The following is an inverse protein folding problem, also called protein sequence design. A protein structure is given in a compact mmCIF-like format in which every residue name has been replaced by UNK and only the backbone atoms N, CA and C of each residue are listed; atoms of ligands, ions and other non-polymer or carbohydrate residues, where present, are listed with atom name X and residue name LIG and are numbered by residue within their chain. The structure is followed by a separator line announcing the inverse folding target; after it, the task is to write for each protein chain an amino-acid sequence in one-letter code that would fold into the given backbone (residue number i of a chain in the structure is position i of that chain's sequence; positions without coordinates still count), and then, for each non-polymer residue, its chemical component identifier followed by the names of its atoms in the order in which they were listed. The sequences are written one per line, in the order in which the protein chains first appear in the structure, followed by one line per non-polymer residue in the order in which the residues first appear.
data_IF_331245585086
#
_entry.id   IF_331245585086
#
_cell.length_a   1.000
_cell.length_b   1.000
_cell.length_c   1.000
_cell.angle_alpha   90.00
_cell.angle_beta   90.00
_cell.angle_gamma   90.00
#
_symmetry.space_group_name_H-M   'P 1'
#
loop_
_entity.id
_entity.type
_entity.pdbx_description
1 polymer ?
#
# COMPACT_ATOMS: atom_id res chain seq x y z
N UNK A 1 -19.89 6.53 76.53
CA UNK A 1 -20.11 5.31 74.88
C UNK A 1 -19.53 6.69 73.59
N UNK A 2 -18.36 6.15 73.29
CA UNK A 2 -17.80 6.88 72.19
C UNK A 2 -18.12 5.82 70.70
N UNK A 3 -19.07 6.88 70.03
CA UNK A 3 -19.64 5.97 68.95
C UNK A 3 -18.46 5.88 67.85
N UNK A 4 -18.02 5.23 67.78
CA UNK A 4 -17.68 4.68 65.94
C UNK A 4 -17.95 4.95 65.37
N UNK A 5 -18.06 5.79 64.43
CA UNK A 5 -18.87 6.36 63.29
C UNK A 5 -17.84 5.23 62.13
N UNK A 6 -18.80 4.38 61.95
CA UNK A 6 -18.09 3.49 60.59
C UNK A 6 -18.16 4.05 59.54
N UNK A 7 -17.43 4.78 58.72
CA UNK A 7 -17.75 5.14 57.40
C UNK A 7 -17.88 4.16 56.57
N UNK A 8 -18.45 4.77 55.79
CA UNK A 8 -18.14 3.27 54.39
C UNK A 8 -17.84 4.09 53.52
N UNK A 9 -16.32 3.50 53.32
CA UNK A 9 -15.29 3.82 52.30
C UNK A 9 -15.65 2.98 51.28
N UNK A 10 -15.30 3.57 49.82
CA UNK A 10 -15.56 3.41 48.28
C UNK A 10 -15.38 1.84 48.09
N UNK A 11 -14.13 1.57 48.67
CA UNK A 11 -13.57 0.00 48.20
C UNK A 11 -14.47 -0.85 49.43
N UNK A 12 -15.05 -0.84 50.35
CA UNK A 12 -16.39 -1.72 51.04
C UNK A 12 -17.69 -1.14 50.41
N UNK A 13 -17.64 -0.72 49.21
CA UNK A 13 -19.00 -0.41 48.24
C UNK A 13 -18.77 -0.48 46.71
N UNK A 14 -18.05 -1.07 46.16
CA UNK A 14 -17.62 -1.31 45.20
C UNK A 14 -18.34 -2.06 43.95
N UNK A 15 -19.46 -3.10 44.85
CA UNK A 15 -20.43 -3.73 44.45
C UNK A 15 -21.75 -3.30 44.02
N UNK A 16 -21.70 -2.03 44.76
CA UNK A 16 -22.95 -1.26 44.70
C UNK A 16 -22.73 -0.35 43.72
N UNK A 17 -21.64 0.47 43.37
CA UNK A 17 -21.47 1.56 42.60
C UNK A 17 -21.49 0.98 41.00
N UNK A 18 -22.84 1.68 40.31
CA UNK A 18 -22.44 0.98 39.04
C UNK A 18 -21.44 1.37 37.97
N UNK A 19 -21.09 0.96 37.56
CA UNK A 19 -19.98 1.02 36.46
C UNK A 19 -20.58 1.52 34.90
N UNK A 20 -21.18 2.46 34.83
CA UNK A 20 -21.07 2.91 33.52
C UNK A 20 -20.26 2.39 32.22
N UNK A 21 -20.56 1.72 31.66
CA UNK A 21 -19.87 0.92 30.33
C UNK A 21 -20.29 1.79 29.45
N UNK A 22 -19.40 2.51 28.43
CA UNK A 22 -19.57 3.42 27.68
C UNK A 22 -20.11 2.18 26.48
N UNK A 23 -21.12 3.04 25.47
CA UNK A 23 -21.98 2.32 24.03
C UNK A 23 -20.63 2.78 23.18
N UNK A 24 -20.11 3.50 23.03
CA UNK A 24 -19.02 3.45 22.20
C UNK A 24 -17.38 3.21 22.17
N UNK A 25 -17.09 2.37 20.95
CA UNK A 25 -15.75 1.70 21.07
C UNK A 25 -14.75 2.60 20.83
N UNK A 26 -13.88 2.58 21.53
CA UNK A 26 -12.60 3.76 21.03
C UNK A 26 -11.81 3.15 19.62
N UNK A 27 -12.09 3.77 18.57
CA UNK A 27 -10.27 2.75 17.24
C UNK A 27 -10.17 3.70 16.85
N UNK A 28 -9.37 3.12 16.54
CA UNK A 28 -8.60 4.40 14.77
C UNK A 28 -9.44 3.70 13.98
N UNK A 29 -9.79 4.95 12.91
CA UNK A 29 -10.34 4.94 11.21
C UNK A 29 -9.60 3.97 10.91
N UNK A 30 -10.42 2.46 9.81
CA UNK A 30 -9.44 2.12 9.26
C UNK A 30 -8.95 2.60 8.14
N UNK A 31 -7.98 2.59 7.80
CA UNK A 31 -7.00 2.80 6.15
C UNK A 31 -6.77 2.37 5.28
N UNK A 32 -6.93 3.31 4.49
CA UNK A 32 -7.01 2.57 3.01
C UNK A 32 -5.67 2.05 2.33
N UNK A 33 -5.36 1.64 1.53
CA UNK A 33 -4.56 0.81 0.82
C UNK A 33 -3.71 1.65 0.38
N UNK A 34 -2.44 2.15 0.06
CA UNK A 34 -1.57 2.77 -0.29
C UNK A 34 -1.73 2.57 -2.43
N UNK A 35 -1.70 1.27 -2.35
CA UNK A 35 -1.41 0.46 -3.87
C UNK A 35 -3.11 1.02 -4.83
N UNK A 36 -3.75 0.31 -3.77
CA UNK A 36 -5.03 0.78 -4.30
C UNK A 36 -5.42 2.41 -4.82
N UNK A 37 -5.00 3.58 -4.13
CA UNK A 37 -4.94 4.80 -3.97
C UNK A 37 -4.03 5.32 -5.10
N UNK A 38 -2.69 4.91 -5.27
CA UNK A 38 -1.96 5.69 -6.21
C UNK A 38 -1.78 4.73 -7.59
N UNK A 39 -1.97 3.40 -7.34
CA UNK A 39 -1.96 3.31 -9.12
C UNK A 39 -3.33 3.21 -10.05
N UNK A 40 -3.30 3.35 -11.04
CA UNK A 40 -4.06 3.33 -11.96
C UNK A 40 -5.16 2.17 -12.01
N UNK A 41 -5.95 1.90 -11.89
CA UNK A 41 -7.32 1.83 -11.76
C UNK A 41 -7.84 0.95 -13.13
N UNK A 42 -7.60 -0.28 -13.48
CA UNK A 42 -8.83 -0.98 -14.82
C UNK A 42 -10.07 -1.44 -14.70
N UNK A 43 -10.63 -1.73 -15.96
CA UNK A 43 -11.76 -2.04 -15.89
C UNK A 43 -11.54 -3.46 -15.19
N UNK A 44 -13.00 -3.63 -14.64
CA UNK A 44 -12.55 -4.93 -13.62
C UNK A 44 -12.71 -6.16 -14.36
N UNK A 45 -11.84 -7.15 -14.12
CA UNK A 45 -12.14 -8.42 -14.99
C UNK A 45 -12.68 -9.60 -15.01
N UNK A 46 -13.33 -10.32 -16.42
CA UNK A 46 -14.44 -10.77 -16.63
C UNK A 46 -14.05 -12.35 -16.11
N UNK A 47 -12.44 -12.70 -16.37
CA UNK A 47 -11.71 -13.66 -16.72
C UNK A 47 -10.60 -14.05 -15.40
N UNK A 48 -9.94 -15.01 -15.36
CA UNK A 48 -8.96 -15.05 -14.00
C UNK A 48 -7.54 -14.32 -14.78
N UNK A 49 -7.34 -13.97 -16.28
CA UNK A 49 -6.50 -13.66 -16.24
C UNK A 49 -6.90 -12.19 -17.13
N UNK A 50 -6.41 -11.60 -17.32
CA UNK A 50 -6.23 -9.85 -18.37
C UNK A 50 -5.03 -9.54 -19.51
N UNK A 51 -4.36 -9.67 -20.38
CA UNK A 51 -3.86 -9.65 -21.23
C UNK A 51 -3.89 -7.96 -21.92
N UNK A 52 -2.72 -7.06 -21.79
CA UNK A 52 -2.60 -5.66 -22.24
C UNK A 52 -1.53 -6.08 -23.31
N UNK A 53 -1.78 -5.21 -24.34
CA UNK A 53 -0.67 -4.71 -25.06
C UNK A 53 0.52 -3.52 -25.08
N UNK A 54 1.68 -3.58 -24.68
CA UNK A 54 2.66 -3.08 -24.36
C UNK A 54 3.43 -2.83 -25.65
N UNK A 55 3.61 -1.52 -25.82
CA UNK A 55 4.87 -1.21 -26.72
C UNK A 55 6.29 -1.55 -26.40
N UNK A 56 6.89 -2.35 -27.19
CA UNK A 56 8.06 -2.80 -26.85
C UNK A 56 9.11 -2.74 -28.32
N UNK A 57 8.95 -2.10 -29.16
CA UNK A 57 10.03 -1.26 -30.04
C UNK A 57 9.19 0.05 -30.76
N UNK A 58 9.32 1.42 -30.95
CA UNK A 58 9.15 2.14 -31.25
C UNK A 58 9.64 2.52 -32.62
N UNK A 59 9.13 2.85 -33.74
CA UNK A 59 9.09 3.02 -34.47
C UNK A 59 10.50 4.20 -35.19
N UNK A 60 11.00 4.38 -35.41
CA UNK A 60 12.38 5.75 -36.27
C UNK A 60 12.05 6.46 -37.38
N UNK A 61 12.62 7.47 -36.94
CA UNK A 61 12.53 8.56 -38.51
C UNK A 61 13.63 8.88 -38.67
N UNK A 62 13.51 9.38 -40.20
CA UNK A 62 14.87 9.56 -40.39
C UNK A 62 14.64 10.66 -41.52
N UNK A 63 15.62 11.50 -42.06
CA UNK A 63 15.65 12.81 -42.85
C UNK A 63 15.96 11.93 -44.16
N UNK A 64 15.85 12.09 -45.22
CA UNK A 64 16.21 12.41 -46.67
C UNK A 64 17.11 13.13 -47.25
N UNK A 65 18.66 12.45 -47.80
CA UNK A 65 19.40 13.60 -48.05
C UNK A 65 19.19 14.23 -49.86
N UNK A 66 18.14 13.71 -50.46
CA UNK A 66 17.89 14.06 -51.65
C UNK A 66 16.53 13.24 -52.25
N UNK A 67 16.29 14.44 -53.41
CA UNK A 67 14.79 14.13 -53.74
C UNK A 67 14.65 12.63 -54.32
N UNK A 68 15.56 11.73 -54.56
CA UNK A 68 15.32 10.41 -54.80
C UNK A 68 15.97 9.08 -54.00
N UNK A 69 16.64 9.79 -52.78
CA UNK A 69 16.72 9.00 -51.92
C UNK A 69 15.42 8.07 -51.40
N UNK A 70 15.88 6.48 -50.99
CA UNK A 70 14.98 5.15 -50.72
C UNK A 70 14.49 5.92 -49.55
N UNK A 71 13.20 5.69 -48.69
CA UNK A 71 12.71 5.83 -47.78
C UNK A 71 12.42 4.26 -46.99
N UNK A 72 13.59 4.41 -45.87
CA UNK A 72 13.78 3.11 -45.04
C UNK A 72 12.29 2.44 -44.07
N UNK A 73 12.59 1.38 -44.29
CA UNK A 73 11.40 1.16 -43.60
C UNK A 73 11.86 1.01 -42.00
N UNK A 74 10.75 0.90 -40.78
CA UNK A 74 10.87 0.70 -39.29
C UNK A 74 10.31 -0.29 -39.18
N UNK A 75 10.23 -0.77 -37.83
CA UNK A 75 9.35 -1.88 -37.12
C UNK A 75 8.82 -1.41 -35.86
N UNK A 76 7.63 -1.70 -35.45
CA UNK A 76 6.68 -1.47 -34.32
C UNK A 76 6.07 -2.40 -33.63
N UNK A 77 6.81 -3.11 -32.48
CA UNK A 77 6.47 -4.78 -32.03
C UNK A 77 5.63 -4.35 -30.75
N UNK A 78 4.82 -5.12 -30.05
CA UNK A 78 3.72 -4.83 -28.57
C UNK A 78 4.11 -6.16 -28.06
N UNK A 79 4.41 -6.31 -26.90
CA UNK A 79 4.34 -7.24 -26.31
C UNK A 79 2.99 -7.89 -25.27
N UNK A 80 2.73 -8.86 -24.50
CA UNK A 80 1.88 -8.73 -23.81
C UNK A 80 2.42 -9.09 -22.59
N UNK A 81 1.52 -7.80 -21.66
CA UNK A 81 1.71 -8.07 -20.30
C UNK A 81 0.14 -8.41 -19.70
N UNK A 82 0.57 -9.53 -18.77
CA UNK A 82 -0.54 -10.03 -18.34
C UNK A 82 -1.19 -9.64 -16.60
N UNK A 83 -2.16 -9.32 -16.36
CA UNK A 83 -2.62 -9.74 -14.84
C UNK A 83 -3.46 -11.26 -14.83
N UNK A 84 -3.24 -11.14 -13.75
CA UNK A 84 -3.49 -12.38 -13.12
C UNK A 84 -4.65 -12.44 -11.19
N UNK A 85 -5.14 -12.25 -11.64
CA UNK A 85 -6.65 -12.35 -10.30
C UNK A 85 -6.00 -13.09 -9.32
N UNK A 86 -5.24 -13.18 -8.12
CA UNK A 86 -5.26 -14.20 -7.03
C UNK A 86 -6.11 -13.40 -5.69
N UNK A 87 -6.31 -14.41 -5.13
CA UNK A 87 -7.58 -14.37 -4.15
C UNK A 87 -6.87 -13.78 -2.84
N UNK A 88 -7.39 -12.88 -2.21
CA UNK A 88 -6.87 -12.72 -0.49
C UNK A 88 -8.08 -13.19 0.20
N UNK A 89 -8.03 -13.82 1.45
CA UNK A 89 -8.94 -14.44 1.96
C UNK A 89 -8.48 -13.94 3.66
N UNK A 90 -9.92 -13.84 4.48
CA UNK A 90 -9.75 -14.14 5.63
C UNK A 90 -10.64 -14.81 6.64
N UNK A 91 -10.56 -14.93 7.45
CA UNK A 91 -11.61 -16.29 7.90
C UNK A 91 -11.65 -15.79 9.59
N UNK A 92 -12.81 -15.28 9.91
CA UNK A 92 -12.82 -15.17 11.89
C UNK A 92 -13.58 -15.45 11.94
N UNK A 93 -13.22 -16.45 12.70
CA UNK A 93 -14.35 -16.94 14.01
C UNK A 93 -14.59 -16.69 15.12
N UNK A 94 -15.93 -16.84 15.75
CA UNK A 94 -16.71 -16.38 17.07
C UNK A 94 -17.23 -17.28 17.72
N UNK A 95 -17.51 -17.29 19.04
CA UNK A 95 -18.44 -17.92 19.59
C UNK A 95 -19.81 -17.56 19.89
N UNK A 96 -20.79 -18.26 19.19
CA UNK A 96 -22.36 -17.86 19.54
C UNK A 96 -22.56 -17.19 20.97
N UNK A 97 -22.48 -17.34 21.95
CA UNK A 97 -22.40 -16.91 22.93
C UNK A 97 -21.94 -15.13 23.22
N UNK A 98 -20.72 -15.27 22.43
CA UNK A 98 -20.19 -13.99 22.46
C UNK A 98 -20.80 -13.49 21.29
N UNK A 99 -21.19 -14.00 20.68
CA UNK A 99 -21.77 -13.09 19.79
C UNK A 99 -23.11 -12.49 20.18
N UNK A 100 -24.13 -13.16 20.62
CA UNK A 100 -25.52 -13.03 21.21
C UNK A 100 -25.55 -12.33 22.68
N UNK A 101 -24.45 -12.01 23.66
CA UNK A 101 -24.19 -11.30 24.55
C UNK A 101 -24.11 -10.52 24.48
N UNK A 102 -23.40 -10.03 23.37
CA UNK A 102 -22.15 -8.53 23.16
C UNK A 102 -23.60 -7.05 22.72
N UNK A 103 -23.52 -6.58 23.61
CA UNK A 103 -24.11 -4.96 22.98
C UNK A 103 -23.69 -4.52 21.79
N UNK A 104 -22.96 -5.11 21.58
CA UNK A 104 -22.29 -4.42 20.22
C UNK A 104 -22.76 -5.47 18.90
N UNK A 105 -23.01 -4.84 17.93
CA UNK A 105 -22.77 -5.41 16.24
C UNK A 105 -21.53 -5.79 15.86
N UNK A 106 -21.01 -6.77 16.22
CA UNK A 106 -19.36 -7.40 16.13
C UNK A 106 -19.25 -7.78 15.01
N UNK A 107 -20.13 -7.70 13.96
CA UNK A 107 -20.07 -7.87 12.36
C UNK A 107 -19.76 -6.30 11.92
N UNK A 108 -20.52 -5.32 12.57
CA UNK A 108 -19.92 -3.71 11.97
C UNK A 108 -18.84 -3.16 12.51
N UNK A 109 -18.33 -4.13 13.48
CA UNK A 109 -16.70 -3.65 14.26
C UNK A 109 -16.19 -4.24 13.59
N UNK A 110 -15.97 -5.34 12.97
CA UNK A 110 -14.66 -6.65 12.51
C UNK A 110 -14.90 -6.05 10.74
N UNK A 111 -15.83 -5.77 10.01
CA UNK A 111 -15.58 -5.51 9.03
C UNK A 111 -14.87 -4.57 8.49
N UNK A 112 -15.19 -3.16 9.00
CA UNK A 112 -13.59 -2.27 8.50
C UNK A 112 -12.60 -2.96 8.66
N UNK A 113 -11.91 -3.32 10.04
CA UNK A 113 -10.49 -3.79 9.92
C UNK A 113 -10.27 -5.07 9.23
N UNK A 114 -11.28 -5.78 8.54
CA UNK A 114 -10.98 -6.77 7.68
C UNK A 114 -10.56 -5.86 6.27
N UNK A 115 -11.16 -4.73 5.90
CA UNK A 115 -10.86 -4.05 4.61
C UNK A 115 -9.28 -3.58 5.00
N UNK A 116 -8.82 -3.21 5.95
CA UNK A 116 -7.77 -2.29 6.46
C UNK A 116 -7.01 -3.50 6.47
N UNK A 117 -7.04 -4.92 6.78
CA UNK A 117 -6.09 -6.03 6.54
C UNK A 117 -6.08 -6.16 5.51
N UNK A 118 -6.76 -5.96 4.77
CA UNK A 118 -6.71 -6.70 2.67
C UNK A 118 -5.92 -5.25 2.25
N UNK A 119 -5.41 -3.93 2.68
CA UNK A 119 -4.99 -2.71 2.04
C UNK A 119 -3.75 -3.55 2.30
N UNK A 120 -4.19 -3.30 3.96
CA UNK A 120 -1.76 -4.22 4.12
C UNK A 120 -1.13 -5.34 3.91
N UNK A 121 -2.38 -6.06 3.44
CA UNK A 121 -1.69 -7.22 2.83
C UNK A 121 -1.47 -6.83 0.86
N UNK A 122 -2.40 -6.03 0.94
CA UNK A 122 -1.90 -5.73 -1.07
C UNK A 122 -0.43 -5.30 -0.88
N UNK A 123 -0.30 -3.96 0.17
CA UNK A 123 0.66 -3.42 0.02
C UNK A 123 2.00 -3.88 0.65
N UNK A 124 2.16 -4.66 1.46
CA UNK A 124 3.07 -5.35 1.65
C UNK A 124 3.41 -6.22 0.41
N UNK A 125 2.51 -6.89 -0.13
CA UNK A 125 2.89 -8.11 -1.18
C UNK A 125 3.62 -7.34 -2.62
N UNK A 126 3.04 -5.54 -2.78
CA UNK A 126 3.42 -5.07 -3.73
C UNK A 126 4.79 -4.30 -3.79
N UNK A 127 4.80 -3.36 -2.73
CA UNK A 127 5.84 -2.74 -2.28
C UNK A 127 7.17 -3.59 -1.69
N UNK A 128 6.74 -4.57 -0.97
CA UNK A 128 8.09 -5.30 -0.30
C UNK A 128 8.00 -6.81 -0.99
N UNK A 129 6.93 -6.98 -0.81
CA UNK A 129 7.22 -8.77 -1.61
C UNK A 129 7.04 -9.71 -0.57
N UNK A 130 6.08 -8.79 0.31
CA UNK A 130 5.89 -10.11 1.55
C UNK A 130 4.54 -11.01 0.85
N UNK A 131 4.40 -12.13 1.60
CA UNK A 131 3.68 -12.95 1.06
C UNK A 131 3.27 -13.04 -0.47
N UNK A 132 3.73 -12.33 -1.50
CA UNK A 132 4.00 -11.90 -2.63
C UNK A 132 3.16 -13.40 -3.65
N UNK A 133 1.96 -13.27 -4.17
CA UNK A 133 1.75 -14.64 -4.95
C UNK A 133 2.80 -14.67 -6.28
N UNK A 134 3.26 -15.54 -6.84
CA UNK A 134 4.24 -16.10 -7.96
C UNK A 134 3.90 -15.15 -9.03
N UNK A 135 2.50 -15.27 -9.27
CA UNK A 135 1.97 -14.29 -10.71
C UNK A 135 2.02 -12.95 -10.66
N UNK A 136 1.93 -12.15 -9.30
CA UNK A 136 2.48 -10.61 -9.11
C UNK A 136 3.97 -10.25 -9.51
N UNK A 137 4.17 -9.27 -10.09
CA UNK A 137 5.29 -8.72 -10.39
C UNK A 137 6.25 -8.48 -9.67
N UNK A 138 7.62 -8.53 -9.63
CA UNK A 138 8.53 -8.42 -8.75
C UNK A 138 8.24 -7.24 -7.42
N UNK A 139 8.41 -7.23 -6.77
CA UNK A 139 8.37 -6.03 -5.59
C UNK A 139 8.69 -4.34 -6.02
N UNK A 140 8.12 -3.73 -5.99
CA UNK A 140 8.54 -2.30 -6.19
C UNK A 140 10.29 -1.89 -5.93
N UNK A 141 9.86 -1.89 -4.73
CA UNK A 141 11.29 -1.28 -3.59
C UNK A 141 12.12 -2.50 -4.34
N UNK A 142 12.22 -4.25 -4.54
CA UNK A 142 13.32 -4.93 -4.78
C UNK A 142 13.41 -4.79 -6.24
N UNK A 143 12.75 -4.20 -6.82
CA UNK A 143 12.82 -4.66 -8.62
C UNK A 143 13.70 -3.02 -8.85
N UNK A 144 13.22 -1.81 -8.35
CA UNK A 144 14.22 -0.77 -8.15
C UNK A 144 15.05 -0.67 -7.21
N UNK A 145 15.58 -1.57 -6.51
CA UNK A 145 17.19 -1.86 -6.07
C UNK A 145 17.83 -2.97 -6.78
N UNK A 146 17.34 -3.61 -7.71
CA UNK A 146 18.12 -4.59 -8.63
C UNK A 146 18.17 -3.79 -9.85
N UNK A 147 17.39 -3.08 -9.75
CA UNK A 147 17.67 -2.15 -11.27
C UNK A 147 18.78 -0.81 -11.06
N UNK A 148 19.02 -0.81 -9.97
CA UNK A 148 19.80 0.43 -9.54
C UNK A 148 19.42 1.80 -9.43
N UNK A 149 18.14 2.06 -8.99
CA UNK A 149 17.49 2.97 -9.15
C UNK A 149 16.57 3.36 -7.65
N UNK A 150 18.33 3.62 -7.11
CA UNK A 150 17.96 3.51 -5.08
C UNK A 150 19.35 4.64 -4.99
N UNK A 151 18.92 5.80 -4.10
CA UNK A 151 19.92 6.70 -3.69
C UNK A 151 20.14 6.50 -2.15
N UNK A 152 20.80 6.62 -1.38
CA UNK A 152 20.85 6.94 0.28
C UNK A 152 20.21 7.69 0.66
N UNK A 153 20.09 8.02 1.79
CA UNK A 153 20.19 9.24 2.67
C UNK A 153 21.00 9.61 2.73
N UNK A 154 21.40 10.79 2.83
CA UNK A 154 23.08 11.83 3.35
C UNK A 154 23.84 11.90 1.91
N UNK A 155 23.52 11.48 1.02
CA UNK A 155 24.07 11.18 -0.32
C UNK A 155 24.48 12.72 -0.92
N UNK A 156 23.43 13.46 -0.67
CA UNK A 156 23.62 14.61 -0.76
C UNK A 156 23.40 16.16 0.76
N UNK A 157 23.35 17.13 0.52
CA UNK A 157 23.95 17.79 1.89
C UNK A 157 22.13 17.68 2.53
N UNK A 158 21.78 17.35 2.17
CA UNK A 158 20.08 17.31 2.77
C UNK A 158 19.07 16.31 2.36
N UNK A 159 18.02 16.04 3.16
CA UNK A 159 16.99 15.24 2.04
C UNK A 159 16.17 15.67 0.95
N UNK A 160 16.56 17.14 0.98
CA UNK A 160 15.20 17.58 -0.18
C UNK A 160 16.65 17.39 -1.20
N UNK A 161 17.76 17.66 -1.16
CA UNK A 161 18.69 17.24 -2.50
C UNK A 161 18.37 15.58 -2.42
N UNK A 162 18.66 14.99 -2.05
CA UNK A 162 18.76 13.30 -1.67
C UNK A 162 16.95 12.76 -2.73
N UNK A 163 16.11 13.74 -2.69
CA UNK A 163 15.01 13.25 -3.40
C UNK A 163 15.24 14.45 -4.77
N UNK A 164 14.90 15.46 -4.64
CA UNK A 164 14.79 16.37 -6.00
C UNK A 164 16.16 16.55 -6.47
N UNK A 165 17.40 16.80 -5.91
CA UNK A 165 18.49 17.50 -6.64
C UNK A 165 19.04 16.48 -7.74
N UNK A 166 20.61 16.70 -8.13
CA UNK A 166 20.66 16.13 -8.81
C UNK A 166 21.09 14.81 -8.60
N UNK A 167 20.90 13.75 -9.68
CA UNK A 167 21.64 11.99 -8.97
C UNK A 167 20.53 11.84 -7.87
N UNK A 168 19.31 12.25 -6.95
CA UNK A 168 18.51 12.63 -6.28
C UNK A 168 17.40 11.14 -6.62
N UNK A 169 16.56 10.77 -5.79
CA UNK A 169 15.29 10.31 -6.37
C UNK A 169 14.65 10.24 -7.35
N UNK A 170 14.37 11.49 -7.96
CA UNK A 170 13.61 11.92 -8.94
C UNK A 170 14.46 12.19 -10.57
N UNK A 171 15.82 12.56 -10.36
CA UNK A 171 16.50 12.30 -11.02
C UNK A 171 16.37 10.80 -11.78
N UNK A 172 16.81 10.17 -10.75
CA UNK A 172 16.62 8.41 -11.25
C UNK A 172 15.80 8.16 -11.95
N UNK A 173 14.35 8.35 -11.93
CA UNK A 173 12.93 8.21 -12.64
C UNK A 173 13.47 8.93 -13.76
N UNK A 174 13.41 9.97 -13.79
CA UNK A 174 13.32 10.72 -15.01
C UNK A 174 14.76 10.68 -15.94
N UNK A 175 15.80 9.90 -15.66
CA UNK A 175 16.85 9.45 -16.47
C UNK A 175 16.62 8.09 -17.09
N UNK A 176 15.82 7.24 -16.45
CA UNK A 176 14.76 5.89 -17.04
C UNK A 176 13.59 6.09 -17.59
N UNK A 177 13.49 7.90 -18.71
CA UNK A 177 12.51 8.53 -19.36
C UNK A 177 11.02 8.50 -18.73
N UNK A 178 10.51 8.21 -17.21
CA UNK A 178 9.56 8.35 -16.48
C UNK A 178 9.05 9.83 -16.15
N UNK A 179 8.33 10.28 -15.88
CA UNK A 179 7.67 11.14 -14.91
C UNK A 179 7.25 10.31 -13.41
N UNK A 180 7.78 11.27 -12.73
CA UNK A 180 7.36 11.16 -10.91
C UNK A 180 5.92 11.38 -10.75
N UNK A 181 5.13 10.87 -10.77
CA UNK A 181 3.78 11.08 -10.18
C UNK A 181 3.23 11.49 -8.85
N UNK A 182 3.95 10.79 -8.13
CA UNK A 182 3.96 11.10 -6.81
C UNK A 182 4.41 10.10 -6.01
N UNK A 183 4.69 10.12 -4.42
CA UNK A 183 5.82 9.51 -3.40
C UNK A 183 4.77 8.69 -2.41
N UNK A 184 5.50 7.61 -2.32
CA UNK A 184 4.82 6.79 -1.06
C UNK A 184 6.31 6.62 -0.25
N UNK A 185 6.09 7.16 1.29
CA UNK A 185 6.80 7.36 2.08
C UNK A 185 6.58 7.00 3.57
N UNK A 186 7.49 6.38 4.54
CA UNK A 186 7.67 6.01 6.03
C UNK A 186 7.23 7.23 6.00
N UNK A 187 6.42 7.62 7.61
CA UNK A 187 5.19 8.28 8.29
C UNK A 187 6.95 9.21 9.29
N UNK A 188 7.93 8.48 9.11
CA UNK A 188 9.15 8.60 10.24
C UNK A 188 9.81 9.84 9.54
N UNK A 189 9.28 10.11 8.16
CA UNK A 189 10.01 10.89 7.15
C UNK A 189 9.57 12.43 7.46
N UNK A 190 8.30 12.60 7.68
CA UNK A 190 7.79 13.79 7.74
C UNK A 190 8.91 14.59 8.82
N UNK A 191 9.24 13.53 10.03
CA UNK A 191 9.99 15.00 10.42
C UNK A 191 11.47 15.20 10.34
N UNK A 192 11.78 14.54 9.02
CA UNK A 192 12.74 15.03 8.96
C UNK A 192 12.76 16.38 7.15
N UNK A 193 11.46 16.18 6.97
CA UNK A 193 11.51 17.34 5.85
C UNK A 193 10.99 18.53 6.90
N UNK A 194 9.99 18.51 7.90
CA UNK A 194 9.71 19.54 8.82
C UNK A 194 11.20 20.27 9.38
N UNK A 195 11.76 19.53 9.23
CA UNK A 195 13.62 19.76 9.72
C UNK A 195 14.13 20.87 8.83
N UNK A 196 13.60 20.99 7.44
CA UNK A 196 14.52 21.43 6.22
C UNK A 196 14.21 23.32 6.28
N UNK A 197 15.59 23.26 6.51
CA UNK A 197 15.87 24.98 6.36
C UNK A 197 16.59 25.96 5.46
N UNK A 198 16.39 26.38 4.80
CA UNK A 198 17.13 27.40 3.63
C UNK A 198 17.99 27.87 4.67
N UNK A 199 19.47 28.36 4.06
CA UNK A 199 20.74 29.26 4.12
C UNK A 199 20.05 30.63 5.34
N UNK A 200 19.30 30.63 5.32
CA UNK A 200 18.90 32.01 6.09
C UNK A 200 17.69 31.33 7.34
N UNK A 201 18.20 30.21 7.67
CA UNK A 201 17.37 29.46 8.85
C UNK A 201 15.79 29.54 8.47
N UNK A 202 14.82 30.03 7.85
CA UNK A 202 13.78 29.41 7.28
C UNK A 202 13.22 28.04 6.80
N UNK A 203 12.50 27.82 7.56
CA UNK A 203 11.48 26.46 7.33
C UNK A 203 11.31 26.16 5.74
N UNK A 204 11.88 25.76 5.08
CA UNK A 204 11.46 24.88 3.75
C UNK A 204 9.60 23.87 3.24
N UNK A 205 9.85 23.63 4.65
CA UNK A 205 8.72 22.67 4.87
C UNK A 205 7.49 23.12 5.75
N UNK A 206 6.32 23.73 5.25
CA UNK A 206 5.63 24.34 6.02
C UNK A 206 4.34 24.12 5.52
N UNK A 207 3.97 22.07 6.65
CA UNK A 207 2.82 21.93 6.31
C UNK A 207 1.77 22.64 6.60
N UNK A 208 0.01 23.10 6.08
CA UNK A 208 -0.60 24.36 6.78
C UNK A 208 -0.87 24.06 8.15
N UNK A 209 -0.79 25.10 8.58
CA UNK A 209 -1.42 24.59 9.88
C UNK A 209 -2.65 24.86 9.94
N UNK A 210 -3.57 25.32 9.10
CA UNK A 210 -4.75 25.63 9.20
C UNK A 210 -5.52 25.58 7.90
N UNK A 211 -5.09 24.33 6.65
CA UNK A 211 -6.04 23.67 6.27
C UNK A 211 -5.74 22.13 6.10
N UNK A 212 -6.53 21.37 5.68
CA UNK A 212 -6.06 19.51 5.42
C UNK A 212 -5.80 20.20 3.75
N UNK A 213 -4.50 20.71 3.82
CA UNK A 213 -4.24 20.42 1.99
C UNK A 213 -3.42 19.26 2.00
N UNK A 214 -3.89 18.51 0.67
CA UNK A 214 -2.86 17.27 1.01
C UNK A 214 -1.41 17.33 0.83
N UNK A 215 -0.79 16.65 1.54
CA UNK A 215 0.47 16.90 1.48
C UNK A 215 1.15 16.37 -0.06
N UNK A 216 1.91 17.49 -0.32
CA UNK A 216 2.31 17.35 -1.74
C UNK A 216 4.13 17.84 -1.81
N UNK A 217 4.81 17.11 -2.23
CA UNK A 217 6.49 17.34 -2.67
C UNK A 217 6.55 17.71 -3.84
N UNK A 218 6.75 19.00 -4.18
CA UNK A 218 7.21 19.51 -5.43
C UNK A 218 5.87 19.23 -6.24
N UNK A 219 4.59 19.53 -6.21
CA UNK A 219 3.34 19.73 -6.24
C UNK A 219 2.83 18.64 -6.78
N UNK A 220 3.10 17.27 -6.26
CA UNK A 220 2.83 15.94 -6.72
C UNK A 220 2.46 15.56 -5.19
N UNK A 221 1.69 14.98 -5.32
CA UNK A 221 0.91 14.15 -4.23
C UNK A 221 1.71 12.88 -3.25
N UNK A 222 2.45 13.39 -2.09
CA UNK A 222 2.51 12.66 -1.10
C UNK A 222 2.00 11.54 -0.29
N UNK A 223 1.89 10.57 0.10
CA UNK A 223 0.99 9.90 0.32
C UNK A 223 2.44 8.84 1.83
N UNK A 224 1.94 9.17 3.22
CA UNK A 224 2.69 8.42 4.15
C UNK A 224 2.08 7.67 4.58
N UNK A 225 2.82 6.12 4.74
CA UNK A 225 2.72 4.85 5.49
C UNK A 225 2.03 5.24 6.60
N UNK A 226 1.09 4.25 7.57
CA UNK A 226 0.11 5.18 8.65
C UNK A 226 0.10 3.79 9.07
N UNK A 227 -0.09 2.18 8.50
CA UNK A 227 -0.21 1.01 8.60
C UNK A 227 0.76 -0.04 9.31
N UNK A 228 2.09 0.59 9.31
CA UNK A 228 3.05 0.25 9.58
C UNK A 228 3.53 -1.14 8.22
N UNK A 229 3.16 -1.15 7.58
CA UNK A 229 3.83 -1.80 6.00
C UNK A 229 5.04 -1.53 5.65
N UNK A 230 5.53 -0.42 6.36
CA UNK A 230 6.60 0.25 4.97
C UNK A 230 8.08 -0.34 5.97
N UNK A 231 8.62 -1.43 5.29
CA UNK A 231 10.41 -1.81 5.74
C UNK A 231 11.12 -0.71 5.32
N UNK A 232 11.33 0.20 6.76
CA UNK A 232 12.33 0.98 6.37
C UNK A 232 13.62 0.63 6.71
N UNK A 233 14.02 -0.71 6.69
CA UNK A 233 15.72 -1.34 6.21
C UNK A 233 15.93 -0.86 4.96
N UNK A 234 14.55 -1.27 4.40
CA UNK A 234 14.79 -1.31 2.79
C UNK A 234 14.46 -0.21 1.93
N UNK A 235 13.91 0.71 2.33
CA UNK A 235 13.25 2.14 2.17
C UNK A 235 13.10 2.69 2.70
N UNK A 236 12.79 4.32 2.77
CA UNK A 236 12.41 5.35 3.03
C UNK A 236 10.96 6.15 2.42
N UNK A 237 11.72 6.30 1.16
CA UNK A 237 11.02 6.59 0.32
C UNK A 237 10.84 5.99 -1.21
N UNK A 238 9.42 5.43 -1.79
CA UNK A 238 9.50 5.24 -2.86
C UNK A 238 8.90 6.89 -3.77
N UNK A 239 9.11 7.08 -5.18
CA UNK A 239 8.96 7.51 -5.62
C UNK A 239 8.91 7.34 -7.72
N UNK A 240 7.68 7.55 -7.87
CA UNK A 240 7.96 7.23 -9.13
C UNK A 240 6.50 7.73 -9.84
N UNK A 241 6.74 6.67 -11.23
CA UNK A 241 5.08 6.92 -12.79
C UNK A 241 4.93 6.11 -11.53
N UNK A 242 3.26 5.99 -10.91
CA UNK A 242 2.05 5.23 -10.37
C UNK A 242 1.44 4.96 -11.64
N UNK A 243 1.61 5.84 -12.28
CA UNK A 243 0.29 5.17 -13.49
C UNK A 243 0.75 4.32 -14.23
N UNK A 244 1.72 3.39 -14.20
CA UNK A 244 2.95 2.29 -14.69
C UNK A 244 2.26 1.14 -13.99
N UNK A 245 2.19 1.39 -12.52
CA UNK A 245 1.33 0.25 -11.97
C UNK A 245 -0.01 0.49 -12.17
N UNK A 246 -0.28 -0.68 -12.42
CA UNK A 246 -1.95 -0.98 -12.84
C UNK A 246 -2.56 -2.18 -11.63
N UNK A 247 -3.73 -2.19 -11.48
CA UNK A 247 -4.37 -3.25 -10.75
C UNK A 247 -6.01 -3.34 -11.66
N UNK A 248 -6.36 -4.65 -11.27
CA UNK A 248 -7.80 -4.63 -11.69
C UNK A 248 -8.65 -5.77 -10.84
N UNK A 249 -9.87 -5.32 -10.43
CA UNK A 249 -10.64 -6.50 -9.46
C UNK A 249 -11.56 -7.31 -11.01
N UNK A 250 -10.98 -8.59 -9.86
CA UNK A 250 -12.00 -9.27 -10.76
C UNK A 250 -13.42 -9.54 -9.55
N UNK A 251 -13.07 -9.75 -8.50
CA UNK A 251 -14.48 -9.65 -7.38
C UNK A 251 -13.83 -8.79 -6.34
N UNK A 252 -14.89 -8.14 -5.79
CA UNK A 252 -14.83 -7.52 -4.92
C UNK A 252 -15.23 -7.87 -3.92
N UNK A 253 -14.72 -7.24 -2.28
CA UNK A 253 -15.04 -8.11 -1.27
C UNK A 253 -16.22 -8.46 -0.93
N UNK A 254 -16.34 -10.48 -0.44
CA UNK A 254 -17.26 -11.04 -0.78
C UNK A 254 -17.54 -11.43 1.17
N UNK A 255 -18.69 -11.67 1.17
CA UNK A 255 -18.90 -11.47 3.17
C UNK A 255 -19.57 -12.79 3.18
N UNK A 256 -19.29 -14.21 3.72
CA UNK A 256 -20.33 -15.16 3.71
C UNK A 256 -19.73 -15.73 5.63
N UNK A 257 -20.78 -15.85 5.84
CA UNK A 257 -21.12 -16.29 7.71
C UNK A 257 -21.24 -17.76 7.24
N UNK A 258 -20.60 -18.26 8.19
CA UNK A 258 -20.26 -19.45 8.00
C UNK A 258 -20.69 -20.25 10.02
N UNK A 259 -21.65 -21.18 9.55
CA UNK A 259 -22.15 -21.50 10.98
C UNK A 259 -21.93 -23.52 10.91
N UNK A 260 -21.47 -23.99 10.23
CA UNK A 260 -21.37 -25.39 9.98
C UNK A 260 -20.36 -25.83 9.23
N UNK A 261 -19.25 -25.20 9.47
CA UNK A 261 -17.65 -25.52 8.73
C UNK A 261 -16.73 -25.86 10.10
N UNK A 262 -15.39 -26.71 8.91
CA UNK A 262 -14.81 -26.92 10.32
C UNK A 262 -13.14 -26.21 9.37
N UNK A 263 -12.29 -25.45 10.37
CA UNK A 263 -11.54 -24.59 10.27
C UNK A 263 -10.01 -25.87 10.71
N UNK A 264 -9.03 -25.63 10.02
CA UNK A 264 -7.80 -26.49 9.98
C UNK A 264 -6.79 -25.60 9.85
N UNK A 265 -5.98 -25.98 10.57
CA UNK A 265 -4.34 -25.42 10.59
C UNK A 265 -3.93 -25.83 9.46
N UNK A 266 -2.82 -25.18 9.22
CA UNK A 266 -1.77 -25.01 8.36
C UNK A 266 -1.20 -26.65 8.38
N UNK A 267 -1.20 -27.74 9.31
CA UNK A 267 -0.86 -28.56 9.08
C UNK A 267 -1.77 -29.81 9.14
N UNK A 268 -3.34 -29.52 8.91
CA UNK A 268 -4.19 -30.52 8.93
C UNK A 268 -4.42 -30.61 9.89
N UNK A 269 -4.50 -30.10 11.00
CA UNK A 269 -5.01 -30.58 12.17
C UNK A 269 -6.31 -29.55 12.80
N UNK A 270 -7.27 -30.09 13.22
CA UNK A 270 -9.07 -28.68 13.34
C UNK A 270 -8.32 -28.07 14.48
N UNK A 271 -8.59 -26.68 14.24
CA UNK A 271 -8.72 -25.55 15.14
C UNK A 271 -9.87 -25.39 15.21
N UNK A 272 -10.53 -25.44 14.53
CA UNK A 272 -12.07 -25.25 15.33
C UNK A 272 -13.01 -26.51 14.50
N UNK A 273 -14.12 -26.73 15.28
CA UNK A 273 -15.51 -27.31 14.39
C UNK A 273 -16.57 -26.35 14.52
N UNK A 274 -16.69 -25.48 13.97
CA UNK A 274 -18.37 -24.46 14.47
C UNK A 274 -19.36 -25.12 14.62
N UNK A 275 -20.07 -26.51 14.60
CA UNK A 275 -20.89 -26.89 14.91
C UNK A 275 -20.77 -27.51 16.15
N UNK A 276 -19.58 -28.38 16.09
CA UNK A 276 -19.29 -28.87 17.25
C UNK A 276 -19.30 -27.55 18.77
N UNK A 277 -18.85 -26.58 18.85
CA UNK A 277 -18.07 -25.45 19.78
C UNK A 277 -18.95 -24.49 19.56
N UNK A 278 -20.09 -24.24 18.77
CA UNK A 278 -21.38 -23.60 18.86
C UNK A 278 -20.56 -22.06 18.53
N UNK A 279 -20.12 -22.33 17.52
CA UNK A 279 -19.06 -20.92 16.63
C UNK A 279 -19.56 -20.75 15.32
N UNK A 280 -19.45 -19.14 15.60
CA UNK A 280 -19.82 -18.70 14.22
C UNK A 280 -18.56 -18.12 13.04
N UNK A 281 -18.10 -18.27 12.04
CA UNK A 281 -17.18 -18.02 11.45
C UNK A 281 -17.88 -16.59 10.38
N UNK A 282 -16.96 -15.31 10.32
CA UNK A 282 -17.43 -14.67 8.85
C UNK A 282 -16.27 -14.99 8.14
N UNK A 283 -16.50 -15.42 6.78
CA UNK A 283 -15.69 -15.57 5.46
C UNK A 283 -15.32 -14.45 4.55
N UNK A 284 -14.01 -13.82 4.55
CA UNK A 284 -13.90 -12.73 3.33
C UNK A 284 -13.22 -12.76 2.21
N UNK A 285 -13.59 -12.86 1.23
CA UNK A 285 -12.90 -13.18 0.39
C UNK A 285 -12.86 -11.96 -1.11
N UNK A 286 -11.30 -11.63 -1.66
CA UNK A 286 -11.51 -10.86 -2.53
C UNK A 286 -10.36 -11.01 -3.57
N UNK A 287 -10.46 -10.61 -4.93
CA UNK A 287 -9.54 -10.93 -5.95
C UNK A 287 -9.52 -10.26 -6.56
N UNK A 288 -8.03 -9.89 -7.09
CA UNK A 288 -7.52 -9.08 -8.02
C UNK A 288 -6.35 -9.57 -8.63
N UNK A 289 -5.58 -8.56 -9.35
CA UNK A 289 -4.46 -8.58 -10.01
C UNK A 289 -3.16 -7.22 -10.23
N UNK A 290 -2.20 -7.74 -9.87
CA UNK A 290 -1.65 -6.17 -10.02
C UNK A 290 -0.31 -6.41 -11.57
N UNK A 291 -0.09 -5.31 -11.56
CA UNK A 291 1.39 -5.46 -12.36
C UNK A 291 1.79 -4.29 -12.83
N UNK A 292 3.24 -3.87 -13.19
CA UNK A 292 4.23 -2.91 -13.86
C UNK A 292 4.25 -2.98 -14.95
N UNK A 293 3.76 -2.01 -15.45
CA UNK A 293 3.73 -1.78 -17.06
C UNK A 293 4.97 -0.78 -17.54
N UNK A 294 5.95 -1.91 -17.94
CA UNK A 294 7.09 -0.68 -18.46
C UNK A 294 7.33 -1.11 -19.88
N UNK A 295 6.71 0.55 -20.76
CA UNK A 295 6.44 0.52 -22.16
C UNK A 295 7.56 0.87 -22.07
N UNK A 296 8.51 0.60 -23.45
CA UNK A 296 9.27 1.46 -23.96
C UNK A 296 8.98 2.51 -24.05
N UNK A 297 10.51 3.46 -23.89
CA UNK A 297 10.05 4.82 -24.30
C UNK A 297 11.61 5.24 -25.12
N UNK A 298 11.86 6.20 -25.67
CA UNK A 298 12.90 6.98 -26.46
C UNK A 298 14.06 7.12 -25.72
N UNK A 299 14.35 7.21 -24.06
CA UNK A 299 15.16 8.05 -23.22
C UNK A 299 15.71 6.49 -22.31
N UNK A 300 14.53 5.82 -21.64
CA UNK A 300 15.20 4.61 -21.39
C UNK A 300 15.95 3.64 -21.90
N UNK A 301 17.15 3.02 -21.40
CA UNK A 301 17.65 1.50 -21.78
C UNK A 301 16.72 0.42 -21.74
N UNK A 302 17.77 -0.19 -21.74
CA UNK A 302 16.66 -2.29 -21.88
C UNK A 302 15.93 -2.41 -20.23
N UNK A 303 17.18 -2.04 -19.57
CA UNK A 303 16.92 -1.98 -17.82
C UNK A 303 16.22 -0.89 -17.06
N UNK A 304 15.59 -0.43 -18.10
CA UNK A 304 14.68 1.20 -17.69
C UNK A 304 13.02 0.28 -16.33
N UNK A 305 12.84 1.46 -15.31
CA UNK A 305 12.23 0.47 -14.23
C UNK A 305 11.39 2.28 -14.26
N UNK A 306 9.98 2.28 -13.89
CA UNK A 306 8.93 3.55 -13.54
C UNK A 306 9.47 3.94 -11.84
N UNK A 307 9.93 3.07 -10.90
CA UNK A 307 10.16 3.59 -9.58
C UNK A 307 11.65 3.76 -9.27
N UNK A 308 12.15 4.90 -8.57
CA UNK A 308 13.10 5.14 -7.68
C UNK A 308 12.85 4.83 -5.98
N UNK A 309 13.94 4.50 -5.49
CA UNK A 309 13.89 4.34 -4.24
C UNK A 309 14.60 5.21 -3.21
N UNK A 310 14.12 5.62 -2.44
CA UNK A 310 15.34 6.74 -0.93
C UNK A 310 15.66 5.30 -0.07
N UNK A 311 17.15 4.93 0.07
CA UNK A 311 17.36 3.68 0.76
C UNK A 311 17.90 4.62 2.00
N UNK A 312 17.87 3.40 3.15
CA UNK A 312 18.76 4.36 5.02
C UNK A 312 19.92 4.38 4.42
N UNK A 313 20.64 5.10 5.12
CA UNK A 313 22.15 5.11 5.29
C UNK A 313 22.53 3.44 5.69
N UNK A 314 23.36 3.15 4.60
CA UNK A 314 24.15 2.23 5.40
C UNK A 314 25.35 2.08 6.16
#
# INVERSE_FOLDING_TARGET
MTLDAKIIYRTNAEALIPVETSSEIIKEVPKASAALQLFKQLPNMSAKQKTLPIASTLPTAYFLNGDTDMKKTTNAEWDKLTLTAEEIAVIVPIPEAVFNDSQYSMWDEIKPQIVEAFGVAIDEAVFFGVNKPATYPEAIVNAAIAKGNTVSIGTNEDIAGDIIGEGGVMSKVEEQGYKVTGFYADSTLEAKFRNLRDKNNQLLYTPGLTSEMPVSLVGRPMMYDETGVFDTSKALLVAGDFTKAVYSIRQDITYKVLDQAIIQNTDGSIAYNLAQQDMVALRCVMRLGVQVANPVNRKGGADRYPFAVLAPSV
#
